data_IF_818073541227
#
_entry.id   IF_818073541227
#
_cell.length_a   1.000
_cell.length_b   1.000
_cell.length_c   1.000
_cell.angle_alpha   90.00
_cell.angle_beta   90.00
_cell.angle_gamma   90.00
#
_symmetry.space_group_name_H-M   'P 1'
#
loop_
_entity.id
_entity.type
_entity.pdbx_description
1 polymer ?
#
# COMPACT_ATOMS: atom_id res chain seq x y z
N UNK A 1 2.82 12.28 -19.40
CA UNK A 1 1.70 11.40 -19.08
C UNK A 1 2.44 10.67 -17.91
N UNK A 2 1.83 11.01 -16.58
CA UNK A 2 1.79 10.45 -15.42
C UNK A 2 1.49 9.02 -15.63
N UNK A 3 1.83 8.20 -14.84
CA UNK A 3 1.40 6.48 -15.17
C UNK A 3 0.56 6.68 -14.01
N UNK A 4 -0.86 6.28 -13.83
CA UNK A 4 -1.39 5.65 -12.23
C UNK A 4 -0.90 5.08 -11.38
N UNK A 5 0.57 5.00 -11.52
CA UNK A 5 1.44 3.95 -10.69
C UNK A 5 2.24 4.59 -9.54
N UNK A 6 1.82 5.91 -9.28
CA UNK A 6 2.66 6.55 -8.05
C UNK A 6 1.77 6.26 -6.74
N UNK A 7 1.01 5.59 -6.53
CA UNK A 7 0.72 5.18 -5.34
C UNK A 7 2.16 4.72 -4.06
N UNK A 8 2.05 5.97 -3.18
CA UNK A 8 3.14 5.59 -2.25
C UNK A 8 2.81 5.99 -0.60
N UNK A 9 3.15 5.30 -0.09
CA UNK A 9 3.25 5.43 1.25
C UNK A 9 4.55 5.69 2.26
N UNK A 10 4.34 6.68 3.40
CA UNK A 10 5.63 6.46 4.13
C UNK A 10 5.37 6.03 5.62
N UNK A 11 5.93 5.35 6.12
CA UNK A 11 6.17 4.56 7.16
C UNK A 11 7.43 5.54 8.14
N UNK A 12 7.17 5.69 8.83
CA UNK A 12 8.09 6.96 9.56
C UNK A 12 8.41 5.93 10.97
N UNK A 13 9.62 5.67 10.96
CA UNK A 13 10.82 4.46 12.17
C UNK A 13 11.48 5.56 12.55
N UNK A 14 11.18 5.92 14.13
CA UNK A 14 12.10 6.31 14.34
C UNK A 14 13.02 7.64 14.11
N UNK A 15 11.93 8.66 13.03
CA UNK A 15 12.34 9.62 12.49
C UNK A 15 13.35 9.62 10.88
N UNK A 16 13.18 8.25 10.56
CA UNK A 16 13.59 7.97 9.34
C UNK A 16 12.75 7.32 8.43
N UNK A 17 12.35 7.96 7.68
CA UNK A 17 11.09 8.12 6.35
C UNK A 17 11.45 6.75 5.67
N UNK A 18 10.91 5.76 5.55
CA UNK A 18 10.78 4.74 4.78
C UNK A 18 9.49 4.49 3.77
N UNK A 19 9.72 4.96 2.61
CA UNK A 19 9.16 4.75 1.42
C UNK A 19 8.59 3.45 0.54
N UNK A 20 7.17 3.26 0.78
CA UNK A 20 6.86 2.15 0.05
C UNK A 20 5.92 2.30 -1.35
N UNK A 21 6.37 1.67 -2.24
CA UNK A 21 6.15 2.17 -3.81
C UNK A 21 4.99 1.19 -4.08
N UNK A 22 4.20 1.40 -4.89
CA UNK A 22 2.91 0.26 -5.62
C UNK A 22 3.53 0.56 -6.76
N UNK A 23 5.21 0.39 -7.64
CA UNK A 23 5.09 -0.01 -8.97
C UNK A 23 5.21 -1.24 -9.06
N UNK A 24 5.79 -1.19 -10.31
CA UNK A 24 5.63 -2.72 -10.76
C UNK A 24 6.73 -3.99 -10.72
N UNK A 25 7.65 -3.21 -9.80
CA UNK A 25 9.21 -3.90 -9.48
C UNK A 25 9.06 -4.57 -8.54
N UNK A 26 7.87 -3.66 -7.11
CA UNK A 26 7.55 -3.96 -6.53
C UNK A 26 6.35 -5.07 -6.23
N UNK A 27 5.23 -5.26 -7.25
CA UNK A 27 4.56 -6.28 -7.37
C UNK A 27 5.27 -7.43 -8.15
N UNK A 28 5.98 -7.01 -8.81
CA UNK A 28 6.87 -8.75 -9.79
C UNK A 28 7.96 -9.28 -8.55
N UNK A 29 8.47 -8.45 -7.27
CA UNK A 29 8.86 -9.23 -6.10
C UNK A 29 8.07 -9.68 -5.54
N UNK A 30 6.56 -9.37 -4.94
CA UNK A 30 6.04 -9.83 -3.99
C UNK A 30 5.11 -11.03 -4.87
N UNK A 31 4.83 -10.75 -6.05
CA UNK A 31 4.45 -12.42 -6.82
C UNK A 31 6.20 -13.45 -6.79
N UNK A 32 6.84 -13.50 -6.89
CA UNK A 32 7.68 -14.14 -7.18
C UNK A 32 8.07 -14.48 -5.84
N UNK A 33 7.92 -14.08 -4.50
CA UNK A 33 8.44 -14.39 -3.23
C UNK A 33 6.95 -15.38 -2.76
N UNK A 34 5.69 -15.65 -3.84
CA UNK A 34 4.66 -15.88 -3.60
C UNK A 34 3.72 -15.46 -2.64
N UNK A 35 3.65 -13.68 -2.83
CA UNK A 35 2.68 -12.99 -2.22
C UNK A 35 1.69 -12.01 -3.18
N UNK A 36 0.92 -12.37 -2.89
CA UNK A 36 -0.20 -11.81 -3.85
C UNK A 36 -1.04 -10.76 -3.34
N UNK A 37 -0.86 -9.37 -3.62
CA UNK A 37 -1.56 -8.35 -2.78
C UNK A 37 -2.77 -8.30 -3.10
N UNK A 38 -3.46 -8.95 -4.40
CA UNK A 38 -4.76 -8.68 -4.62
C UNK A 38 -5.36 -10.12 -4.64
N UNK A 39 -4.90 -11.15 -4.04
CA UNK A 39 -5.74 -12.12 -3.30
C UNK A 39 -7.35 -11.86 -2.63
N UNK A 40 -7.92 -12.74 -3.49
CA UNK A 40 -9.50 -12.64 -2.43
C UNK A 40 -9.36 -12.94 -0.77
N UNK A 41 -8.39 -13.41 -0.33
CA UNK A 41 -8.15 -13.37 0.82
C UNK A 41 -7.18 -12.13 1.38
N UNK A 42 -7.08 -11.40 0.52
CA UNK A 42 -6.38 -10.00 1.38
C UNK A 42 -4.55 -10.04 1.68
N UNK A 43 -4.20 -9.69 1.95
CA UNK A 43 -2.91 -8.85 2.41
C UNK A 43 -2.19 -10.31 3.61
N UNK A 44 -1.73 -11.40 3.13
CA UNK A 44 -0.87 -11.99 4.61
C UNK A 44 -0.73 -11.56 5.55
N UNK A 45 -1.18 -12.13 6.66
CA UNK A 45 -1.23 -12.29 8.04
C UNK A 45 -0.42 -12.37 8.50
N UNK A 46 0.64 -13.34 8.22
CA UNK A 46 2.02 -13.66 8.67
C UNK A 46 2.96 -12.66 8.66
N UNK A 47 4.33 -12.35 10.14
CA UNK A 47 4.81 -11.65 10.55
C UNK A 47 6.02 -11.43 9.11
N UNK A 48 6.69 -12.48 8.54
CA UNK A 48 7.61 -12.84 7.68
C UNK A 48 7.32 -12.65 6.38
N UNK A 49 5.84 -12.74 5.77
CA UNK A 49 5.23 -12.79 4.55
C UNK A 49 5.17 -10.92 4.37
N UNK A 50 4.30 -10.06 5.55
CA UNK A 50 4.48 -8.79 5.76
C UNK A 50 6.06 -7.77 5.25
N UNK A 51 6.87 -8.89 6.17
CA UNK A 51 7.94 -8.45 5.84
C UNK A 51 9.11 -8.40 4.55
N UNK A 52 8.20 -9.21 3.55
CA UNK A 52 8.46 -9.32 2.20
C UNK A 52 7.49 -8.46 1.82
N UNK A 53 6.61 -8.21 2.07
CA UNK A 53 5.65 -6.60 1.46
C UNK A 53 6.73 -5.80 1.88
N UNK A 54 6.61 -5.24 2.67
CA UNK A 54 7.88 -4.24 3.08
C UNK A 54 8.76 -4.06 2.03
N UNK A 55 9.82 -5.17 1.87
CA UNK A 55 11.11 -4.94 1.50
C UNK A 55 10.62 -4.88 0.26
N UNK A 56 9.55 -5.64 -0.54
CA UNK A 56 9.50 -5.23 -2.21
C UNK A 56 8.70 -4.16 -2.38
N UNK A 57 7.91 -3.75 -1.88
CA UNK A 57 7.54 -2.05 -1.89
C UNK A 57 8.19 -1.33 -1.88
N UNK A 58 9.24 -1.61 -0.55
CA UNK A 58 10.17 -0.21 -0.71
C UNK A 58 11.44 -0.64 -1.48
N UNK A 59 11.96 -1.44 -2.37
CA UNK A 59 13.11 -1.93 -3.24
C UNK A 59 13.06 -0.70 -3.91
N UNK A 60 12.36 0.37 -4.61
CA UNK A 60 12.67 1.38 -5.49
C UNK A 60 13.28 2.87 -4.71
N UNK A 61 13.10 2.64 -3.26
CA UNK A 61 13.66 3.38 -2.72
C UNK A 61 14.36 3.08 -2.05
N UNK A 62 14.95 1.89 -1.45
CA UNK A 62 15.81 1.16 -0.75
C UNK A 62 15.99 0.12 -1.48
N UNK A 63 16.79 -0.08 -2.33
CA UNK A 63 17.15 -1.33 -3.10
C UNK A 63 18.36 -2.14 -2.22
N UNK A 64 18.48 -1.51 -0.95
CA UNK A 64 19.98 -2.20 -0.24
C UNK A 64 19.33 -2.70 1.15
N UNK A 65 18.12 -2.72 1.39
CA UNK A 65 16.65 -2.91 2.78
C UNK A 65 17.04 -4.59 2.12
N UNK A 66 17.74 -5.06 3.64
CA UNK A 66 17.37 -6.51 3.97
C UNK A 66 16.09 -6.88 4.64
N UNK A 67 15.90 -8.51 4.70
CA UNK A 67 15.08 -9.03 4.99
C UNK A 67 14.70 -8.62 6.41
N UNK A 68 15.89 -8.79 7.58
CA UNK A 68 16.10 -8.90 8.51
C UNK A 68 16.12 -7.14 8.83
N UNK A 69 16.16 -6.13 8.32
CA UNK A 69 15.75 -4.70 8.27
C UNK A 69 14.06 -4.59 8.05
N UNK A 70 13.34 -5.25 7.20
CA UNK A 70 12.29 -5.21 6.60
C UNK A 70 10.97 -5.88 7.89
N UNK A 71 12.16 -7.09 8.21
CA UNK A 71 11.45 -7.65 9.77
C UNK A 71 11.49 -6.63 10.88
N UNK A 72 12.30 -6.09 11.02
CA UNK A 72 12.49 -5.13 12.13
C UNK A 72 11.52 -4.16 11.90
N UNK A 73 11.51 -3.21 10.84
CA UNK A 73 10.38 -2.46 10.56
C UNK A 73 8.56 -2.94 11.15
N UNK A 74 8.39 -4.23 10.91
CA UNK A 74 7.40 -4.69 11.32
C UNK A 74 6.84 -5.11 12.70
N UNK A 75 8.27 -5.54 12.91
CA UNK A 75 8.11 -5.57 14.41
C UNK A 75 7.83 -4.38 15.14
N UNK A 76 8.42 -3.28 14.91
CA UNK A 76 8.43 -1.69 15.45
C UNK A 76 7.16 -1.11 15.05
N UNK A 77 6.75 -1.09 14.07
CA UNK A 77 5.27 -0.41 13.49
C UNK A 77 3.64 -1.57 14.05
N UNK A 78 4.61 -2.73 14.17
CA UNK A 78 3.23 -3.91 14.47
C UNK A 78 2.45 -4.02 13.10
N UNK A 79 2.14 -5.67 13.23
CA UNK A 79 1.62 -6.13 11.79
C UNK A 79 0.90 -5.36 11.38
N UNK A 80 -0.52 -5.51 11.84
CA UNK A 80 -1.39 -4.70 11.62
C UNK A 80 -1.95 -3.75 11.02
N UNK A 81 -0.90 -2.74 11.65
CA UNK A 81 -1.02 -1.53 11.26
C UNK A 81 -0.17 -1.51 9.99
N UNK A 82 0.71 -2.17 9.19
CA UNK A 82 1.51 -2.40 8.39
C UNK A 82 0.07 -2.67 7.39
N UNK A 83 -0.40 -3.98 7.61
CA UNK A 83 -1.16 -4.28 6.43
C UNK A 83 -2.53 -3.45 6.21
N UNK A 84 -3.14 -2.57 7.13
CA UNK A 84 -3.78 -1.52 7.01
C UNK A 84 -3.55 -0.75 6.18
N UNK A 85 -2.12 -0.21 6.28
CA UNK A 85 -1.79 0.75 5.43
C UNK A 85 -1.36 0.35 3.88
N UNK A 86 -1.37 -1.32 3.78
CA UNK A 86 -0.88 -1.60 2.69
C UNK A 86 -2.38 -2.21 2.24
N UNK A 87 -3.15 -2.40 2.52
CA UNK A 87 -4.80 -2.42 1.63
C UNK A 87 -5.19 -1.07 1.34
N UNK A 88 -4.60 0.00 2.33
CA UNK A 88 -5.06 1.28 1.63
C UNK A 88 -4.41 1.83 0.66
N UNK A 89 -3.06 1.50 0.22
CA UNK A 89 -2.01 1.76 -0.75
C UNK A 89 -2.63 0.46 -2.22
N UNK A 90 -3.10 -0.23 -1.75
CA UNK A 90 -3.68 -0.81 -2.75
C UNK A 90 -4.99 -0.83 -3.59
N UNK A 91 -5.51 -0.02 -2.69
CA UNK A 91 -6.95 0.52 -2.79
C UNK A 91 -6.93 1.94 -3.88
N UNK A 92 -6.19 2.99 -2.86
CA UNK A 92 -5.87 4.01 -3.34
C UNK A 92 -5.36 3.92 -5.15
N UNK A 93 -4.57 2.84 -5.73
CA UNK A 93 -4.04 2.25 -6.87
C UNK A 93 -5.15 1.65 -7.59
N UNK A 94 -6.30 1.05 -6.95
CA UNK A 94 -7.23 0.65 -7.82
C UNK A 94 -8.53 1.96 -8.15
N UNK A 95 -8.62 3.19 -7.07
CA UNK A 95 -9.38 4.10 -7.42
C UNK A 95 -9.14 5.31 -8.18
N UNK A 96 -7.40 5.23 -8.38
CA UNK A 96 -6.77 6.14 -8.99
C UNK A 96 -7.01 6.12 -10.95
N UNK A 97 -7.43 4.66 -11.38
CA UNK A 97 -7.61 4.55 -12.69
C UNK A 97 -8.91 5.35 -13.18
N UNK A 98 -10.03 5.81 -12.37
CA UNK A 98 -10.69 6.69 -12.89
C UNK A 98 -11.04 8.02 -12.70
N UNK A 99 -10.13 8.54 -11.75
CA UNK A 99 -9.85 9.88 -11.35
C UNK A 99 -8.94 10.56 -12.08
N UNK A 100 -9.73 10.89 -13.55
CA UNK A 100 -8.88 11.44 -14.52
C UNK A 100 -10.58 12.07 -14.98
N UNK A 101 -11.06 12.77 -14.15
CA UNK A 101 -11.84 14.33 -15.11
C UNK A 101 -11.83 14.94 -13.41
N UNK A 102 -11.79 16.05 -13.80
CA UNK A 102 -11.97 17.37 -13.27
C UNK A 102 -13.03 17.55 -12.21
N UNK A 103 -12.24 18.52 -10.93
CA UNK A 103 -12.89 19.49 -9.84
C UNK A 103 -13.78 19.39 -9.48
N UNK A 104 -13.47 19.93 -8.39
CA UNK A 104 -14.66 20.15 -7.46
C UNK A 104 -15.00 19.07 -6.54
N UNK A 105 -15.35 18.85 -4.78
CA UNK A 105 -15.80 19.65 -3.80
C UNK A 105 -16.77 18.55 -3.33
N UNK A 106 -15.95 17.89 -2.21
CA UNK A 106 -16.94 17.10 -1.13
C UNK A 106 -18.36 17.59 -1.40
N UNK A 107 -19.60 16.06 -1.38
CA UNK A 107 -20.17 16.17 -0.18
C UNK A 107 -21.40 14.95 -0.74
N UNK A 108 -20.85 13.68 -0.01
CA UNK A 108 -21.87 12.41 0.49
C UNK A 108 -23.50 12.47 -0.23
N UNK A 109 -24.06 12.04 -0.54
CA UNK A 109 -25.17 12.59 -0.61
C UNK A 109 -26.27 12.09 0.25
N UNK A 110 -26.74 13.04 1.39
CA UNK A 110 -28.09 12.76 2.27
C UNK A 110 -29.53 11.91 1.38
N UNK A 111 -29.43 11.06 2.31
CA UNK A 111 -31.16 10.61 2.51
C UNK A 111 -32.30 11.39 2.96
N UNK A 112 -32.65 12.00 2.36
CA UNK A 112 -34.10 12.10 2.78
C UNK A 112 -35.39 12.84 1.59
N UNK A 113 -36.12 12.07 2.03
CA UNK A 113 -38.05 12.44 2.07
C UNK A 113 -38.49 12.68 0.58
N UNK A 114 -38.83 12.15 -0.04
CA UNK A 114 -40.03 12.22 -0.60
C UNK A 114 -41.73 12.07 0.05
N UNK A 115 -41.99 13.64 -0.12
CA UNK A 115 -43.66 13.97 0.50
C UNK A 115 -44.46 14.44 -1.05
N UNK A 116 -44.90 13.38 -0.69
CA UNK A 116 -46.56 13.70 -1.96
C UNK A 116 -47.47 13.38 -0.86
#
# INVERSE_FOLDING_TARGET
MVAPIDAKLVLDIEGEPITLRLDFAGLAMCEHLGVDLFSEDGVPRKVTKIALVVKSLATTDHPTMTTDEALSIVAKIKPLAIISKVIELVTDFGAQADASTEGKGVKAPSESQNAA
#
